data_IF_624324235443
#
_entry.id   IF_624324235443
#
_cell.length_a   1.000
_cell.length_b   1.000
_cell.length_c   1.000
_cell.angle_alpha   90.00
_cell.angle_beta   90.00
_cell.angle_gamma   90.00
#
_symmetry.space_group_name_H-M   'P 1'
#
loop_
_entity.id
_entity.type
_entity.pdbx_description
1 polymer ?
#
# COMPACT_ATOMS: atom_id res chain seq x y z
N UNK A 1 11.67 -15.02 26.71
CA UNK A 1 10.95 -15.37 27.64
C UNK A 1 12.43 -16.12 28.73
N UNK A 2 13.71 -16.15 28.58
CA UNK A 2 14.39 -16.67 29.71
C UNK A 2 15.40 -16.16 30.16
N UNK A 3 15.10 -14.25 29.89
CA UNK A 3 16.58 -13.68 30.74
C UNK A 3 16.38 -12.77 31.62
N UNK A 4 14.87 -12.71 32.30
CA UNK A 4 14.80 -12.03 33.44
C UNK A 4 14.52 -12.70 35.13
N UNK A 5 15.16 -13.96 35.40
CA UNK A 5 14.91 -14.17 36.52
C UNK A 5 16.04 -14.45 37.43
N UNK A 6 16.88 -13.07 37.05
CA UNK A 6 18.54 -13.15 37.21
C UNK A 6 18.73 -12.46 38.93
N UNK A 7 17.94 -11.32 38.95
CA UNK A 7 18.43 -10.06 39.68
C UNK A 7 17.56 -9.94 41.21
N UNK A 8 16.43 -10.65 41.51
CA UNK A 8 16.10 -10.29 42.74
C UNK A 8 15.90 -11.44 43.67
N UNK A 9 17.56 -11.96 44.10
CA UNK A 9 17.72 -12.89 45.20
C UNK A 9 19.16 -12.58 45.46
N UNK A 10 18.81 -11.50 46.46
CA UNK A 10 20.11 -11.03 47.49
C UNK A 10 19.93 -9.55 48.03
N UNK A 11 19.19 -9.36 49.46
CA UNK A 11 19.04 -8.71 50.46
C UNK A 11 18.53 -8.24 51.32
N UNK A 12 18.83 -8.30 52.73
CA UNK A 12 18.39 -7.93 53.66
C UNK A 12 17.40 -9.38 55.13
N UNK A 13 17.99 -9.96 55.82
CA UNK A 13 17.82 -10.80 57.01
C UNK A 13 18.75 -10.11 58.05
N UNK A 14 17.87 -9.15 59.02
CA UNK A 14 18.22 -8.36 60.46
C UNK A 14 17.46 -8.40 61.39
N UNK A 15 17.50 -8.80 62.48
CA UNK A 15 16.71 -8.74 63.51
C UNK A 15 16.25 -8.02 64.23
N UNK A 16 14.69 -8.21 64.68
CA UNK A 16 14.43 -7.04 65.74
C UNK A 16 14.17 -8.20 67.48
N UNK A 17 14.40 -7.27 68.35
CA UNK A 17 14.42 -7.85 69.49
C UNK A 17 13.14 -6.77 69.79
N UNK A 18 12.56 -7.20 70.76
CA UNK A 18 11.51 -6.56 71.91
C UNK A 18 12.08 -5.85 72.81
N UNK A 19 11.38 -5.03 72.91
CA UNK A 19 10.82 -4.94 74.71
C UNK A 19 9.73 -3.94 74.79
N UNK A 20 8.60 -3.73 75.65
CA UNK A 20 7.43 -2.91 75.79
C UNK A 20 7.07 -2.17 76.53
N UNK A 21 6.27 -1.08 76.16
CA UNK A 21 5.62 0.01 77.46
C UNK A 21 4.67 0.75 76.73
N UNK A 22 3.71 0.59 77.69
CA UNK A 22 1.94 1.11 77.70
C UNK A 22 1.76 2.53 77.83
N UNK A 23 0.70 2.73 77.01
CA UNK A 23 -0.58 3.71 77.46
C UNK A 23 -0.51 5.42 77.34
N UNK A 24 -1.60 5.99 76.66
CA UNK A 24 -1.76 7.36 76.23
C UNK A 24 -2.14 8.32 77.35
N UNK A 25 -2.23 9.49 76.93
CA UNK A 25 -3.58 9.77 76.98
C UNK A 25 -4.11 10.84 75.66
N UNK A 26 -5.02 11.09 75.22
CA UNK A 26 -6.14 11.40 74.05
C UNK A 26 -6.33 13.14 74.52
N UNK A 27 -6.55 13.60 72.86
CA UNK A 27 -6.75 15.37 73.20
C UNK A 27 -7.04 15.32 71.58
N UNK A 28 -8.24 16.62 70.99
CA UNK A 28 -9.34 15.51 70.26
C UNK A 28 -9.40 15.91 68.72
N UNK A 29 -10.28 15.52 68.15
CA UNK A 29 -9.70 15.17 66.74
C UNK A 29 -9.77 16.83 65.41
N UNK A 30 -8.92 17.42 65.15
CA UNK A 30 -8.76 18.05 64.79
C UNK A 30 -9.16 17.50 62.81
N UNK A 31 -10.37 18.00 61.87
CA UNK A 31 -10.78 18.22 61.00
C UNK A 31 -10.11 17.26 59.70
N UNK A 32 -10.54 15.87 59.18
CA UNK A 32 -9.91 15.60 57.66
C UNK A 32 -10.22 16.51 56.95
N UNK A 33 -9.66 16.89 56.30
CA UNK A 33 -9.65 17.77 55.60
C UNK A 33 -9.64 16.60 53.99
N UNK A 34 -10.23 16.63 53.24
CA UNK A 34 -10.76 15.47 52.30
C UNK A 34 -9.56 15.05 51.19
N UNK A 35 -8.43 14.17 51.65
CA UNK A 35 -7.46 13.92 51.16
C UNK A 35 -7.77 14.36 49.13
N UNK A 36 -6.82 15.01 48.91
CA UNK A 36 -6.87 15.03 47.31
C UNK A 36 -7.14 13.29 46.29
N UNK A 37 -8.16 13.31 46.22
CA UNK A 37 -8.34 11.84 44.92
C UNK A 37 -7.09 12.08 43.93
N UNK A 38 -5.66 11.49 44.71
CA UNK A 38 -4.45 11.11 44.01
C UNK A 38 -4.64 10.44 42.95
N UNK A 39 -5.00 10.78 41.68
CA UNK A 39 -5.79 10.13 40.53
C UNK A 39 -3.79 9.67 39.97
N UNK A 40 -4.32 8.09 40.45
CA UNK A 40 -3.19 7.56 39.70
C UNK A 40 -2.62 7.65 38.43
N UNK A 41 -1.62 8.60 38.52
CA UNK A 41 -0.90 9.23 37.39
C UNK A 41 -0.47 7.65 36.32
N UNK A 42 -0.65 8.07 34.78
CA UNK A 42 -0.29 6.78 34.21
C UNK A 42 1.11 6.68 34.51
N UNK A 43 2.04 7.21 35.42
CA UNK A 43 3.26 7.38 35.55
C UNK A 43 3.79 6.47 37.05
N UNK A 44 2.52 6.24 37.44
CA UNK A 44 2.63 5.39 38.91
C UNK A 44 1.80 3.86 38.35
N UNK A 45 1.40 3.78 37.07
CA UNK A 45 1.23 2.11 37.24
C UNK A 45 2.16 1.20 37.15
N UNK A 46 2.25 -0.11 37.37
CA UNK A 46 3.06 -1.26 37.59
C UNK A 46 3.58 -1.24 36.16
N UNK A 47 4.89 -1.99 36.01
CA UNK A 47 5.49 -2.59 34.77
C UNK A 47 4.42 -3.65 33.79
N UNK A 48 4.18 -3.87 34.34
CA UNK A 48 3.03 -4.90 33.73
C UNK A 48 1.63 -4.80 33.28
N UNK A 49 1.07 -3.56 33.74
CA UNK A 49 0.19 -2.61 33.60
C UNK A 49 0.20 -2.04 32.55
N UNK A 50 1.44 -1.06 32.23
CA UNK A 50 2.21 -0.46 31.13
C UNK A 50 2.39 -0.88 30.13
N UNK A 51 3.10 -2.42 30.49
CA UNK A 51 3.30 -3.53 29.31
C UNK A 51 1.73 -4.04 28.30
N UNK A 52 0.88 -4.13 29.24
CA UNK A 52 -0.34 -4.69 28.89
C UNK A 52 -0.95 -3.68 27.61
N UNK A 53 -0.90 -2.22 28.31
CA UNK A 53 -0.90 -1.06 27.37
C UNK A 53 -0.79 -0.60 26.45
N UNK A 54 0.79 -1.01 26.45
CA UNK A 54 1.77 -0.88 25.16
C UNK A 54 1.15 -2.05 24.42
N UNK A 55 0.88 -3.00 24.75
CA UNK A 55 0.75 -4.28 23.74
C UNK A 55 -1.09 -3.89 22.98
N UNK A 56 -1.96 -3.17 23.93
CA UNK A 56 -3.16 -3.10 23.12
C UNK A 56 -3.16 -1.79 22.16
N UNK A 57 -1.99 -1.33 22.31
CA UNK A 57 -1.51 -0.16 21.28
C UNK A 57 -1.73 -1.06 19.79
N UNK A 58 -2.55 -0.69 19.06
CA UNK A 58 -2.84 -1.28 17.56
C UNK A 58 -2.31 -0.48 15.79
N UNK A 59 -2.05 0.98 16.71
CA UNK A 59 -1.28 1.50 15.31
C UNK A 59 -0.35 2.08 15.96
N UNK A 60 0.91 2.76 14.98
CA UNK A 60 2.01 3.83 15.24
C UNK A 60 1.48 4.93 15.40
N UNK A 61 0.31 5.53 15.04
CA UNK A 61 -0.44 6.64 15.66
C UNK A 61 -0.02 6.83 16.81
N UNK A 62 -0.76 5.90 17.17
CA UNK A 62 -1.27 5.72 19.46
C UNK A 62 0.11 5.47 19.93
N UNK A 63 0.80 4.73 19.45
CA UNK A 63 2.52 4.52 19.70
C UNK A 63 2.81 5.41 20.25
N UNK A 64 3.04 6.37 18.66
CA UNK A 64 3.89 7.83 18.99
C UNK A 64 2.99 8.57 19.95
N UNK A 65 1.44 8.84 19.95
CA UNK A 65 1.18 9.79 21.05
C UNK A 65 1.28 9.06 22.01
N UNK A 66 1.37 8.07 22.53
CA UNK A 66 1.51 7.35 23.76
C UNK A 66 2.58 7.56 24.38
N UNK A 67 3.92 7.83 23.51
CA UNK A 67 5.20 7.55 24.06
C UNK A 67 5.95 9.09 24.21
N UNK A 68 4.42 10.60 22.95
CA UNK A 68 4.86 11.26 23.77
C UNK A 68 4.60 12.00 24.68
N UNK A 69 2.99 11.69 24.86
CA UNK A 69 2.46 12.20 26.41
C UNK A 69 2.94 11.52 27.60
N UNK A 70 3.78 10.34 27.46
CA UNK A 70 3.83 10.13 29.14
C UNK A 70 5.56 9.38 28.85
N UNK A 71 6.53 10.22 29.77
CA UNK A 71 8.22 9.86 30.11
C UNK A 71 8.44 8.48 30.54
N UNK A 72 7.54 7.74 31.38
CA UNK A 72 7.55 6.35 31.18
C UNK A 72 7.45 5.74 30.59
N UNK A 73 5.76 5.66 29.72
CA UNK A 73 6.07 4.53 28.52
C UNK A 73 7.13 4.81 27.42
N UNK A 74 7.52 6.35 27.29
CA UNK A 74 8.70 6.24 26.28
C UNK A 74 9.92 6.07 26.75
N UNK A 75 10.38 5.46 27.90
CA UNK A 75 11.28 4.75 28.64
C UNK A 75 10.86 3.24 28.92
N UNK A 76 10.07 2.53 28.73
CA UNK A 76 9.75 1.24 28.22
C UNK A 76 9.91 1.42 27.15
N UNK A 77 9.03 1.71 26.37
CA UNK A 77 9.41 2.06 24.64
C UNK A 77 10.79 1.69 24.34
N UNK A 78 11.69 2.58 24.86
CA UNK A 78 13.51 2.64 24.15
C UNK A 78 14.10 1.34 25.19
N UNK A 79 13.47 0.11 25.81
CA UNK A 79 13.87 -0.86 26.38
C UNK A 79 13.60 -2.08 25.31
N UNK A 80 12.99 -2.00 24.14
CA UNK A 80 12.62 -3.16 23.19
C UNK A 80 12.30 -2.24 22.11
N UNK A 81 12.52 -0.93 21.39
CA UNK A 81 11.79 0.11 20.40
C UNK A 81 11.41 -0.90 19.42
N UNK A 82 12.04 -2.01 18.97
CA UNK A 82 12.09 -2.72 17.42
C UNK A 82 10.81 -3.33 17.57
N UNK A 83 10.75 -4.05 18.53
CA UNK A 83 9.65 -4.95 19.24
C UNK A 83 8.23 -4.14 18.79
N UNK A 84 8.18 -2.90 19.48
CA UNK A 84 6.84 -2.53 19.47
C UNK A 84 6.69 -1.77 18.22
N UNK A 85 7.69 -1.46 17.68
CA UNK A 85 7.09 -0.85 16.30
C UNK A 85 6.58 -1.75 15.35
N UNK A 86 7.57 -2.89 15.27
CA UNK A 86 7.06 -4.02 14.56
C UNK A 86 5.66 -4.36 15.17
N UNK A 87 5.37 -4.62 16.40
CA UNK A 87 4.00 -5.26 16.81
C UNK A 87 2.85 -4.04 16.22
N UNK A 88 3.24 -3.00 16.30
CA UNK A 88 2.37 -1.63 16.10
C UNK A 88 1.88 -1.87 14.30
N UNK A 89 2.81 -1.82 13.65
CA UNK A 89 3.52 -2.15 11.88
C UNK A 89 2.57 -3.14 11.80
N UNK A 90 2.81 -4.61 12.46
CA UNK A 90 2.11 -5.96 11.94
C UNK A 90 0.43 -5.98 12.11
N UNK A 91 0.53 -5.31 12.80
CA UNK A 91 -1.50 -5.03 13.02
C UNK A 91 -1.97 -4.09 12.32
N UNK A 92 -1.36 -3.00 11.29
CA UNK A 92 -1.79 -2.55 10.58
C UNK A 92 -1.64 -3.03 9.50
N UNK A 93 -0.90 -3.53 9.07
CA UNK A 93 -0.57 -3.89 8.04
C UNK A 93 -1.24 -5.36 7.62
N UNK A 94 -1.63 -6.27 8.79
CA UNK A 94 -2.38 -7.32 8.72
C UNK A 94 -1.53 -8.36 7.61
N UNK A 95 -2.34 -8.82 6.79
CA UNK A 95 -1.80 -9.76 5.65
C UNK A 95 -0.95 -8.82 4.63
N UNK A 96 -1.02 -7.35 4.36
CA UNK A 96 0.03 -7.02 3.47
C UNK A 96 1.78 -6.89 4.19
N UNK A 97 1.48 -7.80 5.27
CA UNK A 97 2.54 -7.49 5.69
C UNK A 97 3.85 -8.81 4.94
N UNK A 98 3.61 -9.19 4.28
CA UNK A 98 4.37 -9.67 3.22
C UNK A 98 5.03 -8.63 2.16
N UNK A 99 4.08 -8.20 1.59
CA UNK A 99 4.29 -7.10 0.52
C UNK A 99 5.16 -6.00 0.61
N UNK A 100 4.96 -5.56 2.21
CA UNK A 100 5.87 -4.74 3.06
C UNK A 100 7.40 -4.87 3.15
N UNK A 101 7.46 -6.27 3.58
CA UNK A 101 8.65 -6.94 3.80
C UNK A 101 9.86 -7.35 2.59
N UNK A 102 8.79 -7.37 1.36
CA UNK A 102 9.41 -7.83 0.29
C UNK A 102 9.74 -6.79 -0.66
N UNK A 103 9.02 -4.90 -0.64
CA UNK A 103 9.29 -4.57 -1.00
C UNK A 103 10.67 -3.44 -0.10
N UNK A 104 10.51 -3.92 0.82
CA UNK A 104 11.91 -3.11 1.53
C UNK A 104 13.08 -3.97 1.17
N UNK A 105 12.96 -5.53 1.13
CA UNK A 105 13.69 -6.14 0.74
C UNK A 105 14.31 -5.96 -0.92
N UNK A 106 13.99 -5.60 -1.83
CA UNK A 106 14.42 -5.02 -3.30
C UNK A 106 14.38 -3.70 -3.53
N UNK A 107 14.01 -2.76 -2.21
CA UNK A 107 14.93 -1.77 -2.06
C UNK A 107 16.01 -1.47 -1.61
N UNK A 108 16.58 -2.75 -1.00
CA UNK A 108 17.93 -2.62 -0.85
C UNK A 108 19.34 -2.16 -1.53
N UNK A 109 20.04 -1.38 -1.78
CA UNK A 109 21.05 -1.02 -2.37
C UNK A 109 21.63 -2.60 -3.15
N UNK A 110 21.69 -3.57 -2.44
CA UNK A 110 22.47 -4.99 -2.90
C UNK A 110 21.48 -5.60 -4.22
N UNK A 111 20.39 -5.48 -3.78
CA UNK A 111 19.21 -6.16 -4.77
C UNK A 111 19.18 -4.93 -6.02
N UNK A 112 19.13 -3.55 -5.67
CA UNK A 112 18.79 -2.93 -6.93
C UNK A 112 20.55 -2.85 -8.13
N UNK A 113 21.17 -2.62 -7.41
CA UNK A 113 22.51 -2.55 -7.99
C UNK A 113 22.76 -3.92 -9.14
N UNK A 114 22.55 -5.34 -8.47
CA UNK A 114 22.92 -6.51 -8.77
C UNK A 114 21.19 -6.90 -9.74
N UNK A 115 20.01 -6.61 -9.69
CA UNK A 115 19.07 -7.06 -10.39
C UNK A 115 19.02 -7.22 -11.49
N UNK A 116 18.48 -8.41 -11.68
CA UNK A 116 18.65 -9.35 -13.60
C UNK A 116 17.75 -10.19 -13.49
N UNK A 117 17.51 -10.50 -14.70
CA UNK A 117 16.24 -11.79 -14.79
C UNK A 117 15.95 -12.89 -13.82
N UNK A 118 17.42 -13.08 -13.81
CA UNK A 118 17.38 -15.01 -12.61
C UNK A 118 17.00 -14.52 -11.29
N UNK A 119 17.94 -13.17 -10.60
CA UNK A 119 17.75 -12.81 -9.16
C UNK A 119 15.98 -12.15 -9.05
N UNK A 120 15.54 -11.80 -10.18
CA UNK A 120 13.81 -11.48 -9.91
C UNK A 120 13.30 -12.70 -10.44
N UNK A 121 13.51 -13.56 -10.95
CA UNK A 121 12.90 -15.05 -11.22
C UNK A 121 12.97 -15.35 -9.51
N UNK A 122 13.61 -15.72 -9.12
CA UNK A 122 14.26 -16.42 -7.75
C UNK A 122 13.70 -15.18 -6.73
N UNK A 123 13.77 -14.02 -6.57
CA UNK A 123 12.45 -13.22 -5.92
C UNK A 123 11.12 -13.69 -6.06
N UNK A 124 10.79 -13.92 -7.09
CA UNK A 124 8.89 -13.95 -7.54
C UNK A 124 9.04 -15.42 -6.54
N UNK A 125 9.78 -16.57 -6.68
CA UNK A 125 9.97 -17.78 -6.29
C UNK A 125 9.91 -17.34 -4.52
N UNK A 126 10.54 -16.81 -4.19
CA UNK A 126 10.87 -16.52 -2.70
C UNK A 126 9.35 -16.14 -1.90
N UNK A 127 9.14 -15.00 -3.07
CA UNK A 127 8.09 -14.35 -2.58
C UNK A 127 6.51 -15.13 -2.70
N UNK A 128 6.39 -15.89 -3.38
CA UNK A 128 4.87 -17.00 -3.98
C UNK A 128 5.51 -18.11 -2.63
N UNK A 129 6.57 -18.43 -2.26
CA UNK A 129 6.57 -19.20 -0.87
C UNK A 129 6.42 -18.33 0.66
N UNK A 130 6.59 -17.06 0.36
CA UNK A 130 6.39 -16.60 1.78
C UNK A 130 4.94 -16.28 1.84
N UNK A 131 4.28 -15.73 0.43
CA UNK A 131 2.42 -16.03 0.38
C UNK A 131 1.89 -16.88 1.02
N UNK A 132 2.59 -18.07 0.49
CA UNK A 132 1.84 -19.41 1.04
C UNK A 132 2.19 -19.82 2.36
N UNK A 133 3.34 -19.33 2.90
CA UNK A 133 3.38 -19.89 4.28
C UNK A 133 3.04 -18.95 5.56
N UNK A 134 2.26 -17.94 5.09
CA UNK A 134 1.52 -16.97 5.78
C UNK A 134 1.02 -17.23 7.05
N UNK A 135 -0.03 -18.33 6.08
CA UNK A 135 -0.59 -19.44 7.14
C UNK A 135 -0.16 -19.87 8.85
N UNK A 136 1.43 -20.16 8.21
CA UNK A 136 2.46 -20.71 8.86
C UNK A 136 2.98 -20.16 10.12
N UNK A 137 3.64 -19.35 11.35
CA UNK A 137 3.36 -18.56 12.23
C UNK A 137 5.11 -18.63 12.42
N UNK A 138 6.11 -19.30 11.45
CA UNK A 138 7.48 -19.65 11.82
C UNK A 138 8.62 -18.61 11.39
N UNK A 139 8.31 -17.40 11.13
CA UNK A 139 8.80 -16.10 10.24
C UNK A 139 9.98 -15.93 10.94
N UNK A 140 10.78 -15.55 10.90
CA UNK A 140 12.36 -15.13 11.85
C UNK A 140 12.07 -13.73 11.57
N UNK A 141 11.74 -12.88 12.39
CA UNK A 141 11.51 -11.41 12.83
C UNK A 141 12.14 -10.29 12.37
N UNK A 142 11.94 -9.40 11.40
CA UNK A 142 12.83 -8.91 10.88
C UNK A 142 14.14 -7.96 11.45
N UNK A 143 14.73 -7.84 11.44
CA UNK A 143 16.09 -6.97 12.33
C UNK A 143 15.34 -5.48 12.28
N UNK A 144 16.42 -4.93 13.52
CA UNK A 144 16.10 -3.54 13.81
C UNK A 144 15.84 -2.38 12.46
N UNK A 145 17.00 -2.67 11.80
CA UNK A 145 16.93 -1.59 10.35
C UNK A 145 16.09 -1.95 9.79
N UNK A 146 15.34 -3.12 9.24
CA UNK A 146 14.31 -3.68 8.10
C UNK A 146 12.97 -2.76 9.39
N UNK A 147 13.19 -3.18 9.97
CA UNK A 147 11.74 -2.44 11.10
C UNK A 147 11.82 -1.56 10.77
N UNK A 148 12.97 -0.56 10.57
CA UNK A 148 12.84 0.98 11.21
C UNK A 148 12.56 1.15 9.46
N UNK A 149 13.09 0.60 8.41
CA UNK A 149 12.97 0.90 7.04
C UNK A 149 11.19 0.80 6.78
N UNK A 150 11.27 -0.61 6.99
CA UNK A 150 8.99 -0.77 7.17
C UNK A 150 8.54 0.41 7.40
N UNK A 151 8.49 0.81 8.41
CA UNK A 151 8.04 2.21 9.31
C UNK A 151 7.90 3.25 9.13
N UNK A 152 9.35 3.54 8.51
CA UNK A 152 9.93 5.07 8.12
C UNK A 152 8.97 4.87 6.61
N UNK A 153 9.12 3.92 5.94
CA UNK A 153 8.65 4.38 4.46
C UNK A 153 6.83 4.13 4.16
N UNK A 154 6.08 3.26 5.52
CA UNK A 154 4.88 3.18 5.47
C UNK A 154 4.60 4.29 6.21
N UNK A 155 5.05 4.99 7.11
CA UNK A 155 4.49 6.38 7.94
C UNK A 155 4.50 7.29 6.78
N UNK A 156 5.86 7.73 5.87
CA UNK A 156 6.56 8.24 5.04
C UNK A 156 5.92 8.55 3.82
N UNK A 157 5.39 7.74 3.73
CA UNK A 157 5.03 7.06 1.69
C UNK A 157 3.58 6.41 1.73
N UNK A 158 3.63 5.50 2.45
CA UNK A 158 2.23 4.55 2.20
C UNK A 158 0.72 5.07 2.85
N UNK A 159 1.09 5.86 4.10
CA UNK A 159 -0.06 6.48 4.85
C UNK A 159 -0.21 7.51 3.83
N UNK A 160 0.53 8.65 3.54
CA UNK A 160 -0.05 9.85 3.09
C UNK A 160 -0.57 9.55 1.45
N UNK A 161 0.17 8.60 0.85
CA UNK A 161 -0.65 8.51 -0.51
C UNK A 161 -2.10 7.49 -0.43
N UNK A 162 -2.07 6.20 0.71
CA UNK A 162 -3.87 6.39 0.89
C UNK A 162 -4.48 7.59 1.23
N UNK A 163 -4.34 8.29 1.71
CA UNK A 163 -5.29 9.50 2.06
C UNK A 163 -5.56 10.39 1.10
N UNK A 164 -4.60 10.27 -0.01
CA UNK A 164 -4.49 11.45 -1.83
C UNK A 164 -5.47 9.68 -2.42
N UNK A 165 -5.31 9.17 -1.98
CA UNK A 165 -6.27 8.41 -2.47
C UNK A 165 -7.76 8.01 -2.45
N UNK A 166 -7.68 7.69 -1.17
CA UNK A 166 -8.99 8.15 -0.98
C UNK A 166 -9.90 9.46 -0.71
N UNK A 167 -8.84 10.77 -0.83
CA UNK A 167 -9.42 11.48 -1.61
C UNK A 167 -9.45 11.90 -3.22
N UNK A 168 -8.59 11.60 -3.52
CA UNK A 168 -8.94 11.32 -5.25
C UNK A 168 -10.04 11.04 -5.65
N UNK A 169 -10.48 9.40 -5.20
CA UNK A 169 -11.74 8.42 -5.09
C UNK A 169 -12.83 9.25 -5.79
N UNK A 170 -12.92 10.05 -4.07
CA UNK A 170 -14.20 10.58 -3.70
C UNK A 170 -14.68 11.90 -4.58
N UNK A 171 -13.50 12.17 -5.02
CA UNK A 171 -13.96 13.17 -6.48
C UNK A 171 -14.69 12.90 -7.51
N UNK A 172 -13.99 11.19 -7.70
CA UNK A 172 -14.77 10.19 -9.18
C UNK A 172 -15.87 9.27 -9.04
N UNK A 173 -17.04 9.25 -7.28
CA UNK A 173 -17.70 8.84 -7.73
C UNK A 173 -18.53 9.79 -6.35
N UNK A 174 -19.28 10.15 -6.92
CA UNK A 174 -20.44 10.93 -5.72
C UNK A 174 -21.45 9.65 -4.88
N UNK A 175 -20.98 9.39 -3.50
CA UNK A 175 -21.80 8.83 -2.77
C UNK A 175 -20.53 8.14 -1.80
N UNK A 176 -19.60 7.87 -2.19
CA UNK A 176 -18.29 7.47 -1.44
C UNK A 176 -17.70 8.14 -0.80
N UNK A 177 -18.20 9.59 -0.30
CA UNK A 177 -18.35 10.21 1.12
C UNK A 177 -18.73 9.51 2.38
N UNK A 178 -19.85 8.99 2.10
CA UNK A 178 -20.47 8.01 3.03
C UNK A 178 -20.23 6.57 3.05
N UNK A 179 -19.42 6.15 4.53
CA UNK A 179 -19.34 6.77 5.56
C UNK A 179 -18.11 7.43 5.69
N UNK A 180 -17.63 8.51 5.86
CA UNK A 180 -16.53 9.37 6.07
C UNK A 180 -15.12 8.87 6.42
N UNK A 181 -15.47 7.83 7.19
CA UNK A 181 -14.02 7.18 7.51
C UNK A 181 -13.80 5.72 6.91
N UNK A 182 -12.72 5.48 6.06
CA UNK A 182 -12.45 4.19 5.64
C UNK A 182 -12.51 2.91 6.37
N UNK A 183 -13.23 1.77 6.52
CA UNK A 183 -12.79 0.10 7.22
C UNK A 183 -11.74 -0.24 7.05
N UNK A 184 -11.32 -1.28 8.21
CA UNK A 184 -10.11 -1.50 7.97
C UNK A 184 -10.17 -2.75 7.00
N UNK A 185 -10.85 -3.20 6.28
CA UNK A 185 -10.57 -3.87 4.76
C UNK A 185 -10.76 -2.92 3.51
N UNK A 186 -11.24 -1.96 3.84
CA UNK A 186 -10.76 -1.14 2.53
C UNK A 186 -9.34 -0.21 2.73
N UNK A 187 -8.99 0.30 3.88
CA UNK A 187 -7.49 0.44 4.66
C UNK A 187 -6.68 -0.65 3.77
N UNK A 188 -7.01 -2.08 4.03
CA UNK A 188 -5.95 -3.12 3.78
C UNK A 188 -5.55 -2.78 2.42
N UNK A 189 -7.09 -3.19 1.24
CA UNK A 189 -7.05 -3.19 0.27
C UNK A 189 -6.20 -2.29 -0.16
N UNK A 190 -6.40 -1.14 -0.18
CA UNK A 190 -5.46 0.05 -0.61
C UNK A 190 -4.30 -0.35 -0.70
N UNK A 191 -4.13 -0.24 0.79
CA UNK A 191 -2.39 -0.02 1.40
C UNK A 191 -1.74 -1.47 0.44
N UNK A 192 -2.53 -2.76 0.33
CA UNK A 192 -2.25 -3.62 -0.60
C UNK A 192 -1.87 -3.59 -2.26
N UNK A 193 -2.59 -2.95 -2.49
CA UNK A 193 -2.39 -2.34 -3.97
C UNK A 193 -1.04 -1.06 -4.35
N UNK A 194 -0.86 -0.32 -2.96
CA UNK A 194 -0.08 0.26 -3.01
C UNK A 194 1.37 -0.66 -2.81
N UNK A 195 1.56 -1.09 -2.18
CA UNK A 195 2.62 -2.15 -1.97
C UNK A 195 3.25 -2.87 -3.34
N UNK A 196 2.04 -3.32 -3.86
CA UNK A 196 2.35 -3.96 -4.90
C UNK A 196 2.52 -3.46 -5.69
N UNK A 197 2.06 -2.55 -6.34
CA UNK A 197 2.65 -1.17 -6.94
C UNK A 197 4.00 -0.75 -6.89
N UNK A 198 4.41 -0.82 -5.63
CA UNK A 198 5.95 -0.36 -5.54
C UNK A 198 6.81 -1.46 -5.94
N UNK A 199 6.21 -2.90 -5.78
CA UNK A 199 7.05 -4.07 -6.06
C UNK A 199 7.34 -4.25 -7.17
N UNK A 200 6.35 -4.08 -7.83
CA UNK A 200 6.63 -3.94 -9.55
C UNK A 200 7.12 -3.39 -10.12
N UNK A 201 7.31 -1.88 -9.63
CA UNK A 201 8.50 -1.10 -10.14
C UNK A 201 9.95 -1.32 -8.96
N UNK A 202 10.01 -1.81 -8.10
CA UNK A 202 11.17 -2.00 -7.79
C UNK A 202 11.56 -3.33 -8.65
N UNK A 203 10.81 -4.46 -9.42
CA UNK A 203 11.02 -5.42 -9.76
C UNK A 203 11.87 -4.83 -11.21
N UNK A 204 10.68 -4.33 -12.04
CA UNK A 204 10.43 -4.33 -13.83
C UNK A 204 10.89 -2.77 -13.76
N UNK A 205 10.98 -1.67 -12.83
CA UNK A 205 11.45 -0.39 -13.38
C UNK A 205 12.66 -0.24 -13.71
N UNK A 206 13.16 1.07 -14.55
CA UNK A 206 14.41 1.47 -14.64
C UNK A 206 15.28 1.59 -13.69
N UNK A 207 16.82 1.44 -13.93
CA UNK A 207 17.74 1.76 -15.92
C UNK A 207 18.21 0.65 -15.59
N UNK A 208 17.82 -0.55 -15.43
CA UNK A 208 18.21 -1.77 -16.00
C UNK A 208 16.79 -2.69 -16.19
N UNK A 209 15.91 -2.54 -16.24
CA UNK A 209 14.69 -2.98 -16.57
C UNK A 209 14.97 -4.25 -17.80
N UNK A 210 15.06 -5.18 -17.65
CA UNK A 210 14.75 -6.45 -18.44
C UNK A 210 13.05 -6.59 -19.55
N UNK A 211 12.13 -5.89 -18.63
CA UNK A 211 10.68 -5.81 -18.44
C UNK A 211 10.30 -5.23 -20.17
N UNK A 212 10.21 -6.01 -21.44
CA UNK A 212 9.40 -5.65 -22.33
C UNK A 212 7.69 -6.03 -21.60
N UNK A 213 6.70 -5.36 -22.31
CA UNK A 213 5.78 -5.86 -21.48
C UNK A 213 5.16 -6.74 -21.80
N UNK A 214 5.98 -7.95 -22.46
CA UNK A 214 5.79 -9.25 -22.71
C UNK A 214 6.64 -10.16 -22.57
N UNK A 215 7.64 -9.50 -21.48
CA UNK A 215 8.51 -10.37 -20.26
C UNK A 215 7.33 -11.54 -19.87
N UNK A 216 8.20 -12.56 -19.65
CA UNK A 216 7.58 -13.98 -19.43
C UNK A 216 7.52 -13.44 -17.57
N UNK A 217 8.43 -13.26 -16.93
CA UNK A 217 8.37 -12.65 -16.02
C UNK A 217 7.36 -12.04 -15.12
N UNK A 218 6.56 -10.98 -16.05
CA UNK A 218 5.71 -9.99 -15.74
C UNK A 218 4.27 -10.61 -15.55
N UNK A 219 4.28 -11.72 -16.72
CA UNK A 219 3.39 -12.76 -16.13
C UNK A 219 3.52 -13.62 -14.81
N UNK A 220 4.21 -14.49 -14.98
CA UNK A 220 4.72 -15.02 -13.18
C UNK A 220 4.71 -14.34 -12.04
N UNK A 221 5.17 -12.95 -12.38
CA UNK A 221 4.47 -11.92 -11.33
C UNK A 221 3.15 -11.65 -10.88
N UNK A 222 2.09 -11.34 -12.05
CA UNK A 222 0.45 -11.41 -12.02
C UNK A 222 0.01 -12.85 -11.85
N UNK A 223 0.21 -13.78 -11.57
CA UNK A 223 0.40 -15.54 -11.62
C UNK A 223 0.02 -15.58 -10.24
N UNK A 224 1.05 -15.09 -9.22
CA UNK A 224 0.76 -14.32 -7.90
C UNK A 224 -0.60 -13.97 -7.05
N UNK A 225 -1.20 -13.30 -7.88
CA UNK A 225 -2.59 -12.61 -7.02
C UNK A 225 -3.45 -13.26 -8.21
N UNK A 226 -5.05 -13.41 -7.26
CA UNK A 226 -5.90 -13.37 -8.11
C UNK A 226 -6.00 -11.73 -9.12
N UNK A 227 -7.35 -12.07 -9.94
CA UNK A 227 -7.89 -11.13 -10.52
C UNK A 227 -7.82 -9.95 -10.47
N UNK A 228 -9.25 -9.89 -9.09
CA UNK A 228 -9.29 -8.61 -8.52
C UNK A 228 -8.26 -8.09 -7.55
N UNK A 229 -6.99 -8.74 -6.96
CA UNK A 229 -5.99 -8.39 -6.39
C UNK A 229 -4.92 -7.61 -7.62
N UNK A 230 -4.96 -7.94 -9.11
CA UNK A 230 -4.20 -7.21 -10.21
C UNK A 230 -5.23 -5.99 -10.35
N UNK A 231 -6.21 -6.22 -10.13
CA UNK A 231 -6.80 -5.03 -10.34
C UNK A 231 -7.09 -4.02 -9.46
N UNK A 232 -6.70 -4.26 -7.91
CA UNK A 232 -5.94 -3.07 -6.88
C UNK A 232 -4.98 -2.15 -7.09
N UNK A 233 -3.98 -3.15 -8.05
CA UNK A 233 -2.86 -2.53 -8.92
C UNK A 233 -2.48 -1.11 -9.74
N UNK A 234 -3.79 -1.76 -10.46
CA UNK A 234 -4.23 -1.59 -11.89
C UNK A 234 -4.98 0.27 -11.03
N UNK A 235 -5.84 0.20 -10.06
CA UNK A 235 -6.50 1.09 -9.37
C UNK A 235 -5.35 2.07 -9.06
N UNK A 236 -4.53 1.63 -8.35
CA UNK A 236 -3.32 2.50 -7.89
C UNK A 236 -2.49 3.13 -9.21
N UNK A 237 -2.49 2.76 -10.14
CA UNK A 237 -1.71 2.76 -11.16
C UNK A 237 -2.48 3.90 -12.26
N UNK A 238 -4.00 4.10 -12.43
CA UNK A 238 -4.52 4.89 -12.50
C UNK A 238 -4.63 6.66 -11.65
N UNK A 239 -4.56 6.05 -10.09
CA UNK A 239 -4.50 7.23 -9.01
C UNK A 239 -3.35 7.66 -9.54
N UNK A 240 -1.86 7.28 -9.86
CA UNK A 240 -0.53 7.49 -9.78
C UNK A 240 -0.48 8.17 -11.12
N UNK A 241 -1.11 8.28 -12.24
CA UNK A 241 -1.09 8.85 -13.24
C UNK A 241 -1.58 10.04 -13.08
N UNK A 242 -2.96 9.95 -12.60
CA UNK A 242 -3.81 11.29 -12.06
C UNK A 242 -3.31 12.64 -11.29
N UNK A 243 -2.23 11.65 -10.14
CA UNK A 243 -1.50 12.71 -9.71
C UNK A 243 -0.34 13.62 -10.11
N UNK A 244 0.66 12.77 -11.07
CA UNK A 244 1.72 13.07 -11.94
C UNK A 244 0.90 13.98 -13.07
N UNK A 245 0.17 13.47 -13.49
CA UNK A 245 -0.35 14.83 -14.63
C UNK A 245 -0.83 16.13 -13.89
N UNK A 246 -1.27 16.25 -12.48
CA UNK A 246 -1.94 17.31 -11.95
C UNK A 246 -0.12 18.21 -11.49
N UNK A 247 0.60 17.44 -10.96
CA UNK A 247 1.80 17.76 -10.64
C UNK A 247 2.71 18.35 -12.41
N UNK A 248 2.54 17.64 -13.39
CA UNK A 248 3.25 18.00 -14.22
C UNK A 248 2.60 19.34 -15.35
N UNK A 249 1.17 19.61 -14.52
CA UNK A 249 0.22 20.80 -15.10
C UNK A 249 1.13 22.07 -13.99
N UNK A 250 1.78 22.06 -12.85
CA UNK A 250 1.90 22.55 -11.79
C UNK A 250 3.41 23.40 -12.42
N UNK A 251 4.55 22.19 -12.44
CA UNK A 251 6.16 22.43 -12.92
C UNK A 251 5.78 22.61 -14.36
N UNK A 252 4.75 22.68 -15.43
CA UNK A 252 4.93 22.78 -16.79
C UNK A 252 5.79 24.06 -17.36
N UNK A 253 6.06 25.10 -16.99
CA UNK A 253 6.64 26.28 -17.50
C UNK A 253 7.75 26.48 -16.94
N UNK A 254 7.74 25.69 -15.75
CA UNK A 254 9.46 25.98 -14.99
C UNK A 254 10.32 24.91 -15.63
N UNK A 255 10.25 23.75 -15.72
CA UNK A 255 10.50 22.85 -17.37
C UNK A 255 10.77 23.05 -18.47
N UNK A 256 9.58 24.37 -18.92
CA UNK A 256 9.56 24.08 -20.66
C UNK A 256 11.26 24.51 -21.39
N UNK A 257 11.28 23.98 -22.37
CA UNK A 257 12.24 24.44 -22.86
C UNK A 257 12.84 25.91 -23.65
N UNK A 258 11.16 27.01 -23.38
CA UNK A 258 11.41 28.18 -23.79
C UNK A 258 11.54 29.07 -22.66
N UNK A 259 11.25 28.66 -21.38
CA UNK A 259 11.34 29.28 -20.18
C UNK A 259 12.79 30.38 -19.86
N UNK A 260 12.98 31.39 -19.51
CA UNK A 260 14.36 32.49 -19.97
C UNK A 260 15.16 31.79 -18.86
N UNK A 261 14.73 30.92 -17.57
CA UNK A 261 15.88 30.24 -17.09
C UNK A 261 16.98 29.15 -17.90
N UNK A 262 16.40 29.01 -18.89
CA UNK A 262 17.31 28.05 -19.69
C UNK A 262 18.26 29.05 -20.15
N UNK A 263 17.96 30.05 -20.57
CA UNK A 263 18.81 31.10 -21.88
C UNK A 263 20.43 31.06 -21.35
N UNK A 264 20.74 30.74 -20.31
CA UNK A 264 22.13 30.80 -19.98
C UNK A 264 23.07 29.55 -20.12
N UNK A 265 22.06 28.57 -20.02
CA UNK A 265 22.84 27.43 -20.60
C UNK A 265 22.15 26.55 -21.89
N UNK A 266 21.53 27.10 -22.58
CA UNK A 266 21.24 26.94 -23.94
C UNK A 266 22.61 27.02 -24.77
N UNK A 267 23.02 26.21 -25.37
CA UNK A 267 24.15 26.07 -26.19
C UNK A 267 23.90 25.94 -27.86
N UNK A 268 22.97 26.04 -28.22
CA UNK A 268 22.19 25.71 -29.79
C UNK A 268 20.62 25.28 -30.13
N UNK A 269 20.38 24.46 -30.77
CA UNK A 269 18.62 24.27 -31.43
C UNK A 269 18.54 23.26 -30.37
N UNK A 270 18.90 22.49 -29.73
CA UNK A 270 18.59 21.50 -28.70
C UNK A 270 17.83 21.59 -27.36
N UNK A 271 17.04 20.87 -27.12
CA UNK A 271 16.58 21.18 -25.45
C UNK A 271 17.47 21.09 -24.39
N UNK A 272 17.45 22.42 -23.94
CA UNK A 272 18.29 22.76 -22.71
C UNK A 272 18.53 21.45 -21.78
N UNK A 273 19.75 21.58 -21.15
CA UNK A 273 19.63 20.28 -19.88
C UNK A 273 18.99 20.32 -19.26
N UNK A 274 18.31 19.59 -18.55
CA UNK A 274 17.17 20.25 -17.36
C UNK A 274 15.83 20.61 -18.13
N UNK A 275 15.44 20.84 -19.36
CA UNK A 275 14.38 21.06 -19.88
C UNK A 275 13.75 19.83 -20.24
N UNK A 276 12.36 19.94 -19.84
CA UNK A 276 10.89 18.96 -20.64
C UNK A 276 10.16 19.93 -20.79
N UNK A 277 9.72 19.12 -22.15
CA UNK A 277 8.46 19.38 -22.86
C UNK A 277 7.53 18.48 -22.17
N UNK A 278 6.76 18.83 -21.53
CA UNK A 278 6.20 18.07 -20.92
C UNK A 278 4.50 17.79 -21.60
N UNK A 279 4.21 18.19 -22.37
CA UNK A 279 3.12 17.89 -23.48
C UNK A 279 3.50 17.96 -24.52
N UNK A 280 2.52 17.14 -25.57
CA UNK A 280 2.52 17.74 -27.16
C UNK A 280 1.83 18.69 -27.20
N UNK A 281 0.62 18.57 -26.52
CA UNK A 281 -0.45 19.46 -27.33
C UNK A 281 -0.67 20.28 -25.94
N UNK A 282 -1.46 21.04 -25.74
CA UNK A 282 -2.35 22.05 -24.27
C UNK A 282 -2.45 21.07 -23.22
N UNK A 283 -3.10 19.63 -23.40
CA UNK A 283 -4.05 18.96 -22.49
C UNK A 283 -3.20 17.68 -22.61
N UNK A 284 -2.51 17.34 -23.37
CA UNK A 284 -1.75 15.97 -23.65
C UNK A 284 -0.29 15.93 -23.27
N UNK A 285 0.03 14.68 -22.51
CA UNK A 285 1.45 14.67 -21.83
C UNK A 285 1.98 14.12 -22.71
N UNK A 286 3.37 13.86 -22.73
CA UNK A 286 3.92 13.33 -23.24
C UNK A 286 4.56 12.04 -22.48
N UNK A 287 3.66 10.88 -23.03
CA UNK A 287 3.36 9.58 -22.46
C UNK A 287 4.71 9.02 -22.14
N UNK A 288 6.15 9.49 -22.70
CA UNK A 288 7.32 8.67 -22.16
C UNK A 288 7.80 9.28 -20.80
N UNK A 289 7.77 10.37 -20.69
CA UNK A 289 8.04 11.10 -19.36
C UNK A 289 7.20 10.92 -18.48
N UNK A 290 5.84 11.05 -18.47
CA UNK A 290 4.76 10.46 -17.56
C UNK A 290 4.88 8.85 -17.14
N UNK A 291 5.42 8.16 -18.31
CA UNK A 291 5.34 6.68 -17.69
C UNK A 291 7.01 6.43 -17.02
N UNK A 292 7.92 7.23 -17.41
CA UNK A 292 9.38 7.41 -16.73
C UNK A 292 9.11 8.02 -15.54
N UNK A 293 8.55 9.08 -15.28
CA UNK A 293 8.57 9.10 -13.88
C UNK A 293 7.82 8.42 -12.51
N UNK A 294 6.54 7.99 -13.36
CA UNK A 294 5.43 6.71 -12.25
C UNK A 294 6.36 5.69 -11.87
N UNK A 295 7.60 5.00 -12.84
CA UNK A 295 8.60 3.98 -12.71
C UNK A 295 9.31 4.42 -11.69
N UNK A 296 9.52 5.23 -11.26
CA UNK A 296 10.66 6.04 -10.29
C UNK A 296 9.77 5.60 -8.67
N UNK A 297 7.90 4.89 -8.56
CA UNK A 297 7.70 4.97 -7.49
C UNK A 297 7.29 5.84 -6.35
N UNK A 298 6.51 4.92 -5.78
CA UNK A 298 5.32 6.24 -4.29
C UNK A 298 6.72 7.04 -3.60
N UNK A 299 7.78 6.62 -3.75
CA UNK A 299 8.67 7.47 -2.80
C UNK A 299 8.70 9.25 -3.49
N UNK A 300 8.94 9.02 -5.04
CA UNK A 300 9.01 10.42 -5.45
C UNK A 300 7.66 10.75 -5.70
N UNK A 301 6.21 10.21 -5.50
CA UNK A 301 5.50 10.72 -5.64
C UNK A 301 4.82 11.25 -4.18
N UNK A 302 5.32 10.65 -3.08
CA UNK A 302 4.92 11.04 -1.94
C UNK A 302 5.53 12.47 -1.92
N UNK A 303 6.89 12.67 -2.24
CA UNK A 303 7.79 13.59 -1.62
C UNK A 303 6.95 14.64 -2.39
N UNK A 304 6.81 14.64 -4.24
CA UNK A 304 6.51 15.67 -4.72
C UNK A 304 5.18 16.15 -4.14
N UNK A 305 3.94 15.80 -3.74
CA UNK A 305 2.57 15.78 -3.38
C UNK A 305 3.02 16.90 -2.02
N UNK A 306 3.81 16.59 -1.10
CA UNK A 306 4.46 17.14 -0.25
C UNK A 306 5.25 18.20 -0.44
N UNK A 307 5.86 18.66 -1.51
CA UNK A 307 6.62 19.38 -1.92
C UNK A 307 5.53 20.91 -2.22
N UNK A 308 5.48 22.01 -1.31
CA UNK A 308 5.17 23.04 -1.28
C UNK A 308 5.58 24.34 -2.56
N UNK A 309 6.72 24.38 -2.24
CA UNK A 309 7.86 24.89 -3.12
C UNK A 309 7.98 24.75 -4.51
N UNK A 310 7.46 25.26 -5.80
CA UNK A 310 7.43 25.28 -6.88
C UNK A 310 8.80 24.82 -7.70
N UNK A 311 9.49 25.71 -7.24
CA UNK A 311 11.12 25.95 -7.78
C UNK A 311 11.57 24.43 -7.63
N UNK A 312 11.53 23.61 -6.31
CA UNK A 312 12.71 22.25 -5.67
C UNK A 312 11.52 21.47 -6.12
N UNK A 313 9.88 21.71 -6.58
CA UNK A 313 9.04 20.57 -7.40
C UNK A 313 9.59 20.38 -8.64
N UNK A 314 9.65 21.58 -9.64
CA UNK A 314 10.37 21.30 -10.85
C UNK A 314 11.61 20.85 -10.79
N UNK A 315 12.80 21.05 -9.74
CA UNK A 315 14.05 20.29 -9.27
C UNK A 315 13.25 19.13 -9.20
N UNK A 316 12.92 18.88 -8.21
CA UNK A 316 13.09 17.10 -8.34
C UNK A 316 12.46 16.51 -9.28
N UNK A 317 11.37 17.06 -9.92
CA UNK A 317 10.56 16.22 -11.08
C UNK A 317 11.97 15.87 -12.48
N UNK A 318 12.32 17.10 -12.80
CA UNK A 318 13.24 17.23 -13.68
C UNK A 318 14.49 16.36 -13.23
N UNK A 319 14.77 16.04 -12.00
CA UNK A 319 16.07 15.30 -11.63
C UNK A 319 15.91 13.61 -11.69
N UNK A 320 14.22 13.38 -11.24
CA UNK A 320 13.43 12.01 -11.19
C UNK A 320 13.17 11.40 -12.61
N UNK A 321 12.50 12.44 -13.72
CA UNK A 321 12.34 12.02 -14.96
C UNK A 321 13.43 11.28 -15.66
N UNK A 322 12.59 9.61 -16.16
CA UNK A 322 13.64 8.58 -17.11
C UNK A 322 12.68 8.63 -18.08
N UNK A 323 13.73 8.31 -19.07
CA UNK A 323 12.96 8.21 -20.81
C UNK A 323 12.19 6.59 -20.31
N UNK A 324 11.08 6.63 -20.76
CA UNK A 324 10.42 5.02 -21.17
C UNK A 324 9.64 5.15 -21.94
N UNK A 325 9.29 4.08 -22.59
CA UNK A 325 8.60 4.32 -23.99
C UNK A 325 7.39 4.13 -23.80
N UNK A 326 6.88 3.11 -22.80
CA UNK A 326 5.02 2.72 -22.57
C UNK A 326 5.07 2.60 -21.03
N UNK A 327 4.00 2.51 -20.69
CA UNK A 327 2.97 1.86 -19.40
C UNK A 327 3.40 0.44 -19.12
N UNK A 328 4.64 -0.32 -18.76
CA UNK A 328 4.87 -1.71 -18.87
C UNK A 328 3.98 -1.92 -17.39
N UNK A 329 3.39 -1.50 -16.75
CA UNK A 329 2.32 -2.11 -15.59
C UNK A 329 1.07 -2.41 -16.24
N UNK A 330 0.25 -1.15 -17.13
CA UNK A 330 -0.64 -1.50 -17.69
C UNK A 330 -0.55 -2.51 -19.63
N UNK A 331 0.19 -2.56 -19.83
CA UNK A 331 1.00 -2.95 -21.33
C UNK A 331 0.81 -4.55 -21.27
N UNK A 332 1.60 -5.03 -19.88
CA UNK A 332 1.52 -6.19 -19.67
C UNK A 332 -0.01 -6.73 -19.37
N UNK A 333 -1.08 -6.25 -18.93
CA UNK A 333 -2.20 -6.54 -18.58
C UNK A 333 -2.82 -6.68 -19.66
N UNK A 334 -2.41 -6.78 -21.64
CA UNK A 334 -3.30 -6.65 -22.64
C UNK A 334 -3.58 -8.25 -22.65
N UNK A 335 -4.78 -7.95 -23.42
CA UNK A 335 -5.28 -9.46 -23.93
C UNK A 335 -4.40 -10.58 -24.22
N UNK A 336 -3.40 -9.78 -25.44
CA UNK A 336 -2.87 -10.88 -26.02
C UNK A 336 -1.74 -11.11 -25.17
N UNK A 337 -1.28 -10.88 -24.05
CA UNK A 337 -0.15 -11.71 -22.82
C UNK A 337 -1.09 -12.93 -21.63
N UNK A 338 -2.20 -12.28 -21.82
CA UNK A 338 -3.02 -12.86 -21.15
C UNK A 338 -3.29 -14.46 -21.75
N UNK A 339 -3.68 -14.17 -23.02
CA UNK A 339 -4.04 -15.21 -23.90
C UNK A 339 -2.55 -16.09 -24.41
N UNK A 340 -1.80 -15.49 -24.48
CA UNK A 340 -0.30 -16.34 -24.69
C UNK A 340 0.49 -16.96 -23.08
N UNK A 341 -0.20 -16.28 -22.50
CA UNK A 341 -0.07 -16.71 -20.61
C UNK A 341 -0.74 -18.10 -20.60
N UNK A 342 -2.23 -18.10 -20.81
CA UNK A 342 -2.89 -19.11 -20.90
C UNK A 342 -2.62 -20.33 -21.76
N UNK A 343 -2.61 -19.98 -22.76
CA UNK A 343 -1.85 -21.03 -23.96
C UNK A 343 -0.64 -22.25 -23.43
N UNK A 344 0.36 -21.24 -22.60
CA UNK A 344 1.31 -21.77 -22.27
C UNK A 344 1.25 -22.49 -21.01
N UNK A 345 0.76 -21.78 -20.10
CA UNK A 345 0.34 -22.04 -18.37
C UNK A 345 -1.36 -22.01 -18.26
N UNK A 346 -1.60 -22.94 -18.45
CA UNK A 346 -2.81 -22.93 -17.87
C UNK A 346 -3.32 -23.34 -16.50
N UNK A 347 -3.61 -22.66 -15.69
CA UNK A 347 -4.02 -22.35 -14.39
C UNK A 347 -5.32 -23.15 -13.62
N UNK A 348 -5.20 -23.45 -12.21
CA UNK A 348 -6.26 -24.10 -11.81
C UNK A 348 -7.72 -22.48 -11.97
N UNK A 349 -6.64 -21.52 -11.85
CA UNK A 349 -8.28 -20.50 -11.86
C UNK A 349 -8.66 -20.38 -13.18
N UNK A 350 -7.61 -20.53 -14.42
CA UNK A 350 -8.24 -20.30 -15.80
C UNK A 350 -9.32 -21.34 -15.86
N UNK A 351 -9.18 -22.97 -15.64
CA UNK A 351 -9.62 -23.26 -15.26
C UNK A 351 -11.09 -23.51 -14.94
N UNK A 352 -11.10 -22.88 -13.36
CA UNK A 352 -12.13 -22.61 -12.40
C UNK A 352 -13.47 -21.54 -13.51
N UNK A 353 -12.59 -20.52 -14.41
CA UNK A 353 -13.40 -19.46 -15.32
C UNK A 353 -14.07 -19.89 -16.39
N UNK A 354 -13.09 -21.31 -17.24
CA UNK A 354 -13.78 -21.98 -18.04
C UNK A 354 -14.74 -22.96 -17.84
N UNK A 355 -14.85 -23.59 -16.71
CA UNK A 355 -16.07 -24.29 -15.87
C UNK A 355 -17.35 -23.58 -15.31
N UNK A 356 -17.13 -21.70 -15.39
CA UNK A 356 -18.03 -21.17 -14.76
C UNK A 356 -18.54 -21.16 -13.92
N UNK A 357 -17.47 -21.19 -12.58
CA UNK A 357 -17.84 -21.95 -11.35
C UNK A 357 -18.04 -20.49 -10.89
N UNK A 358 -19.16 -21.04 -9.93
CA UNK A 358 -19.87 -19.87 -9.05
C UNK A 358 -19.02 -18.93 -8.06
N UNK A 359 -18.84 -17.95 -8.22
CA UNK A 359 -18.12 -16.76 -7.50
C UNK A 359 -19.28 -16.24 -6.37
N UNK A 360 -19.15 -16.04 -5.19
CA UNK A 360 -20.19 -15.88 -4.12
C UNK A 360 -19.80 -14.78 -3.26
N UNK A 361 -19.87 -13.49 -3.24
CA UNK A 361 -19.78 -12.90 -2.16
C UNK A 361 -20.19 -13.15 -0.56
N UNK A 362 -19.50 -13.60 -0.01
CA UNK A 362 -19.16 -13.91 1.37
C UNK A 362 -19.78 -12.96 2.80
N UNK A 363 -18.85 -12.42 2.59
CA UNK A 363 -18.67 -10.85 3.67
C UNK A 363 -16.98 -10.11 2.99
N UNK A 364 -16.91 -8.62 3.57
CA UNK A 364 -15.90 -7.80 3.32
C UNK A 364 -14.65 -9.21 4.80
N UNK A 365 -13.67 -9.34 3.24
CA UNK A 365 -12.06 -9.77 3.62
C UNK A 365 -11.48 -9.42 3.31
N UNK A 366 -10.14 -9.61 3.77
CA UNK A 366 -9.09 -9.13 2.92
C UNK A 366 -8.60 -10.49 2.19
N UNK A 367 -8.88 -11.56 1.74
CA UNK A 367 -8.43 -12.86 1.24
C UNK A 367 -9.97 -13.35 0.59
N UNK A 368 -11.04 -12.11 0.18
CA UNK A 368 -12.28 -12.84 -0.37
C UNK A 368 -12.38 -11.51 -1.27
N UNK A 369 -13.16 -12.14 -2.56
CA UNK A 369 -13.70 -10.97 -3.60
C UNK A 369 -14.34 -10.16 -3.53
N UNK A 370 -14.12 -8.75 -3.33
CA UNK A 370 -14.80 -7.73 -3.25
C UNK A 370 -16.06 -7.29 -4.16
N UNK A 371 -17.40 -6.96 -3.01
CA UNK A 371 -18.98 -7.49 -3.81
C UNK A 371 -18.74 -6.94 -5.72
N UNK A 372 -18.32 -5.82 -5.78
CA UNK A 372 -17.92 -5.12 -7.01
C UNK A 372 -17.41 -6.30 -8.04
N UNK A 373 -16.19 -6.86 -7.88
CA UNK A 373 -15.87 -7.99 -8.72
C UNK A 373 -16.88 -8.94 -8.97
N UNK A 374 -17.53 -9.51 -7.74
CA UNK A 374 -19.01 -10.36 -7.92
C UNK A 374 -19.72 -9.90 -8.93
N UNK A 375 -20.30 -8.78 -8.39
CA UNK A 375 -21.26 -8.15 -9.05
C UNK A 375 -20.74 -7.79 -10.80
N UNK A 376 -19.83 -7.45 -11.07
CA UNK A 376 -19.37 -7.27 -12.30
C UNK A 376 -19.16 -8.53 -13.12
N UNK A 377 -18.76 -9.97 -12.64
CA UNK A 377 -18.74 -11.07 -13.37
C UNK A 377 -20.01 -11.78 -13.29
N UNK A 378 -20.68 -11.27 -13.13
CA UNK A 378 -22.09 -11.98 -12.99
C UNK A 378 -22.28 -13.15 -11.78
N UNK A 379 -22.10 -12.99 -10.87
CA UNK A 379 -21.90 -14.34 -9.78
C UNK A 379 -20.76 -15.68 -10.28
N UNK A 380 -20.32 -15.31 -11.25
CA UNK A 380 -19.11 -16.44 -12.06
C UNK A 380 -17.74 -16.09 -11.87
N UNK A 381 -16.99 -16.74 -11.97
CA UNK A 381 -15.62 -17.05 -11.10
C UNK A 381 -14.58 -16.29 -12.53
N UNK A 382 -14.04 -15.12 -12.71
CA UNK A 382 -13.30 -14.72 -13.60
C UNK A 382 -11.78 -14.42 -13.37
N UNK A 383 -10.95 -14.82 -14.48
CA UNK A 383 -9.31 -14.90 -14.17
C UNK A 383 -8.84 -13.71 -15.14
N UNK A 384 -9.61 -12.91 -15.80
CA UNK A 384 -9.16 -11.72 -16.28
C UNK A 384 -9.66 -10.57 -15.55
N UNK A 385 -8.47 -9.98 -15.96
CA UNK A 385 -7.74 -8.31 -15.11
C UNK A 385 -7.46 -7.74 -16.56
N UNK A 386 -7.23 -6.01 -16.24
CA UNK A 386 -6.69 -5.48 -16.95
C UNK A 386 -7.29 -4.63 -18.40
N UNK A 387 -7.44 -4.86 -19.83
CA UNK A 387 -8.28 -4.57 -20.70
C UNK A 387 -9.36 -5.03 -20.51
N UNK A 388 -9.89 -6.45 -19.89
CA UNK A 388 -11.24 -6.70 -19.70
C UNK A 388 -11.50 -5.84 -18.64
N UNK A 389 -11.16 -4.52 -18.23
CA UNK A 389 -11.88 -4.11 -17.15
C UNK A 389 -12.53 -2.67 -17.81
N UNK A 390 -13.15 -1.88 -17.98
CA UNK A 390 -12.88 -0.24 -18.14
C UNK A 390 -12.14 0.61 -17.76
N UNK A 391 -11.47 1.38 -18.33
CA UNK A 391 -10.65 2.19 -17.23
C UNK A 391 -11.51 2.66 -16.32
N UNK A 392 -12.61 3.49 -16.61
CA UNK A 392 -13.72 4.03 -15.72
C UNK A 392 -14.04 3.67 -14.50
N UNK A 393 -13.85 2.58 -14.47
CA UNK A 393 -13.62 1.68 -12.58
C UNK A 393 -13.05 2.11 -11.94
N UNK A 394 -11.74 1.98 -12.62
CA UNK A 394 -10.33 1.78 -11.42
C UNK A 394 -10.30 3.55 -11.13
N UNK A 395 -10.95 4.47 -11.88
CA UNK A 395 -10.81 6.34 -11.76
C UNK A 395 -11.87 5.85 -9.75
N UNK A 396 -12.53 4.89 -9.69
CA UNK A 396 -12.94 5.33 -8.51
C UNK A 396 -12.69 3.56 -7.79
N UNK A 397 -11.86 3.39 -7.94
CA UNK A 397 -11.29 2.05 -6.89
C UNK A 397 -11.82 1.31 -7.18
N UNK A 398 -12.97 0.71 -7.85
CA UNK A 398 -13.96 -0.20 -7.64
C UNK A 398 -14.15 -1.35 -6.88
N UNK A 399 -12.76 -2.12 -7.13
CA UNK A 399 -12.36 -3.37 -6.07
C UNK A 399 -12.00 -2.79 -4.36
N UNK A 400 -11.74 -1.59 -4.29
CA UNK A 400 -11.51 -1.29 -2.71
C UNK A 400 -12.55 -1.13 -2.03
N UNK A 401 -13.02 -1.22 -2.57
CA UNK A 401 -14.39 -0.45 -1.24
C UNK A 401 -15.49 -2.06 -0.77
N UNK A 402 -15.68 -1.80 0.66
CA UNK A 402 -16.86 -2.68 1.29
C UNK A 402 -18.31 -2.65 0.89
N UNK A 403 -19.01 -3.75 0.86
CA UNK A 403 -20.06 -4.02 0.52
C UNK A 403 -21.21 -2.69 0.86
N UNK A 404 -21.09 -2.57 1.87
CA UNK A 404 -21.76 -1.64 2.61
C UNK A 404 -21.82 -0.14 2.09
N UNK A 405 -19.95 0.25 1.58
CA UNK A 405 -20.01 1.53 0.88
C UNK A 405 -20.55 1.51 -0.60
N UNK A 406 -20.68 0.50 -1.02
CA UNK A 406 -21.23 0.03 -2.54
C UNK A 406 -22.77 0.56 -2.04
N UNK A 407 -23.77 -0.16 -1.13
CA UNK A 407 -25.07 -0.19 -1.48
C UNK A 407 -25.04 1.32 -1.08
N UNK A 408 -24.56 2.24 -0.92
CA UNK A 408 -25.42 3.68 -0.23
C UNK A 408 -24.35 4.37 -1.80
N UNK A 409 -24.48 4.00 -3.25
CA UNK A 409 -23.81 4.74 -4.24
C UNK A 409 -24.66 4.14 -5.45
N UNK A 410 -24.91 4.72 -6.74
CA UNK A 410 -24.88 4.26 -8.32
C UNK A 410 -23.84 3.16 -8.78
N UNK A 411 -23.22 2.55 -8.10
CA UNK A 411 -21.76 1.47 -8.34
C UNK A 411 -22.37 0.47 -8.86
N UNK A 412 -23.47 -0.24 -8.44
CA UNK A 412 -23.81 -1.50 -9.52
C UNK A 412 -23.75 -1.07 -10.95
N UNK A 413 -25.05 0.37 -10.80
CA UNK A 413 -25.50 0.83 -12.46
C UNK A 413 -24.48 1.31 -12.96
N UNK A 414 -23.12 1.72 -12.55
CA UNK A 414 -21.63 2.24 -13.27
C UNK A 414 -21.33 0.79 -13.52
N UNK A 415 -20.96 0.24 -12.88
CA UNK A 415 -20.39 -1.47 -13.05
C UNK A 415 -21.71 -2.05 -14.52
N UNK A 416 -23.02 -1.74 -14.36
CA UNK A 416 -23.88 -2.66 -15.64
C UNK A 416 -23.39 -1.51 -16.38
N UNK A 417 -22.98 -0.51 -16.56
CA UNK A 417 -22.83 0.20 -17.29
C UNK A 417 -21.35 0.24 -18.58
N UNK A 418 -20.65 0.25 -17.71
CA UNK A 418 -19.32 -0.38 -17.89
C UNK A 418 -19.16 -1.83 -18.51
N UNK A 419 -19.53 -2.65 -18.00
CA UNK A 419 -19.88 -3.95 -18.61
C UNK A 419 -20.98 -3.67 -20.30
N UNK A 420 -21.80 -2.84 -19.96
CA UNK A 420 -22.21 -3.03 -21.76
C UNK A 420 -21.65 -2.30 -22.60
N UNK A 421 -20.54 -1.09 -22.08
CA UNK A 421 -20.00 -0.18 -22.95
C UNK A 421 -18.64 -0.68 -23.45
N UNK A 422 -18.23 -2.06 -23.07
CA UNK A 422 -17.10 -2.57 -23.46
C UNK A 422 -17.56 -4.11 -24.42
N UNK A 423 -18.83 -4.59 -23.58
CA UNK A 423 -19.54 -5.79 -24.40
C UNK A 423 -20.45 -5.78 -25.10
N UNK A 424 -20.99 -4.73 -25.22
CA UNK A 424 -21.79 -4.62 -26.23
C UNK A 424 -21.34 -3.74 -27.26
N UNK A 425 -21.91 -4.83 -28.81
CA UNK A 425 -21.25 -4.13 -30.21
C UNK A 425 -22.74 -3.06 -30.66
N UNK A 426 -21.93 -2.25 -30.98
CA UNK A 426 -23.23 -1.02 -31.79
C UNK A 426 -23.96 -1.49 -32.77
N UNK A 427 -23.64 -2.59 -33.16
CA UNK A 427 -24.20 -2.57 -34.94
C UNK A 427 -24.12 -4.66 -35.34
N UNK A 428 -24.22 -5.26 -34.81
CA UNK A 428 -24.42 -6.78 -35.24
C UNK A 428 -25.16 -7.25 -33.90
N UNK A 429 -24.78 -7.72 -32.63
CA UNK A 429 -25.26 -8.54 -31.39
C UNK A 429 -26.56 -7.67 -30.66
N UNK A 430 -27.61 -8.69 -30.47
CA UNK A 430 -28.35 -7.67 -29.97
C UNK A 430 -28.31 -8.53 -28.30
N UNK A 431 -27.00 -8.99 -27.85
CA UNK A 431 -26.84 -9.07 -26.87
C UNK A 431 -25.46 -8.95 -26.50
N UNK A 432 -25.00 -8.69 -25.37
CA UNK A 432 -23.06 -8.37 -25.06
C UNK A 432 -22.44 -9.38 -25.14
N UNK A 433 -21.68 -10.00 -25.34
CA UNK A 433 -20.43 -10.96 -25.54
C UNK A 433 -20.07 -11.01 -23.98
N UNK A 434 -20.09 -12.17 -23.52
CA UNK A 434 -19.05 -12.58 -22.40
C UNK A 434 -17.61 -12.80 -22.93
N UNK A 435 -16.45 -11.91 -22.33
CA UNK A 435 -15.34 -12.20 -22.99
C UNK A 435 -14.21 -13.42 -22.58
N UNK A 436 -15.16 -13.96 -21.68
CA UNK A 436 -14.70 -15.60 -21.08
C UNK A 436 -14.55 -16.62 -21.88
N UNK A 437 -16.03 -16.28 -22.87
CA UNK A 437 -16.38 -17.36 -24.11
C UNK A 437 -15.16 -17.58 -25.39
N UNK A 438 -14.47 -15.98 -25.46
CA UNK A 438 -13.41 -15.80 -26.20
C UNK A 438 -12.43 -17.03 -25.77
N UNK A 439 -11.77 -16.43 -24.54
CA UNK A 439 -10.46 -16.93 -24.25
C UNK A 439 -10.72 -18.48 -23.27
N UNK A 440 -11.10 -19.11 -24.24
CA UNK A 440 -11.30 -20.75 -23.84
C UNK A 440 -10.25 -21.01 -24.11
N UNK A 441 -9.23 -21.79 -23.37
CA UNK A 441 -8.26 -22.73 -24.07
C UNK A 441 -8.65 -23.70 -25.31
N UNK A 442 -8.14 -23.53 -26.41
CA UNK A 442 -7.89 -24.38 -27.37
C UNK A 442 -7.44 -25.32 -26.79
N UNK A 443 -7.80 -26.92 -26.02
CA UNK A 443 -7.52 -28.14 -26.02
C UNK A 443 -7.21 -28.97 -27.02
#
# INVERSE_FOLDING_TARGET
>A
MHRLKGLLQRKHKKKDHEIPTQAAPTIPPVSSSPKPLCHSTLEALPFEIRNRILFAVDSLTDLSALIHASPTFHQQYRLDRAFWLWHCLYLELGQAYVDAYMVDQCNMPEFRLRRNREKVLLFIEDYKLRRLEVTDMSWKPPDEDEILSMVSFHVSVIRPLMKHYVTWVRLNLEGLSSPNEISRTEEQRITRGLYRFQLFYNLFGPPKGFASYGDPLVQLFFDLYTAWEVEEILCINVFVHAQYLSVFKQVRWDLHPSNPSFDNVRTGPHTPPGAFDLFWKDDLPYDNQLYGIISRGLSVLSTALKTQDQSKLAELIASEIVPMVEDILFESTNSYYQETRRESHHSDRDQAQDDREKMVFSSDSDGSPPLAWVIFWKETYSNLFGNFIPESLRQWGYVMWDSDRLANTDAVARLDQGWKDMYTEPVHYEAPGDPRDEMLAYH
#
